data_IF_659166549041
#
_entry.id   IF_659166549041
#
_cell.length_a   1.000
_cell.length_b   1.000
_cell.length_c   1.000
_cell.angle_alpha   90.00
_cell.angle_beta   90.00
_cell.angle_gamma   90.00
#
_symmetry.space_group_name_H-M   'P 1'
#
loop_
_entity.id
_entity.type
_entity.pdbx_description
1 polymer ?
#
# COMPACT_ATOMS: atom_id res chain seq x y z
N UNK A 1 6.37 -6.98 -13.81
CA UNK A 1 5.21 -6.39 -13.28
C UNK A 1 3.72 -5.99 -12.95
N UNK A 2 3.11 -7.38 -13.56
CA UNK A 2 1.73 -7.72 -12.97
C UNK A 2 1.78 -8.55 -11.40
N UNK A 3 3.07 -9.25 -11.00
CA UNK A 3 3.38 -9.99 -10.22
C UNK A 3 3.34 -8.82 -8.80
N UNK A 4 3.96 -8.08 -9.31
CA UNK A 4 4.41 -6.98 -8.18
C UNK A 4 2.95 -6.21 -7.88
N UNK A 5 2.38 -6.14 -8.72
CA UNK A 5 0.86 -4.78 -8.87
C UNK A 5 0.07 -5.87 -7.87
N UNK A 6 0.12 -6.69 -8.11
CA UNK A 6 -0.88 -7.85 -7.64
C UNK A 6 -0.80 -8.20 -5.66
N UNK A 7 0.84 -7.83 -5.66
CA UNK A 7 1.23 -8.31 -4.58
C UNK A 7 1.28 -6.50 -3.67
N UNK A 8 1.35 -5.88 -4.39
CA UNK A 8 1.43 -4.24 -3.73
C UNK A 8 -0.16 -3.98 -3.42
N UNK A 9 -1.48 -4.36 -4.20
CA UNK A 9 -2.56 -4.73 -4.02
C UNK A 9 -2.96 -4.83 -2.64
N UNK A 10 -2.18 -6.56 -2.62
CA UNK A 10 -2.41 -6.97 -1.52
C UNK A 10 -1.73 -6.47 -0.17
N UNK A 11 -0.85 -5.88 -0.47
CA UNK A 11 -0.28 -5.34 1.09
C UNK A 11 -1.09 -3.93 1.09
N UNK A 12 -1.31 -3.08 0.38
CA UNK A 12 -2.21 -1.81 0.74
C UNK A 12 -3.46 -2.48 1.21
N UNK A 13 -4.21 -3.55 0.66
CA UNK A 13 -5.08 -3.51 1.71
C UNK A 13 -4.87 -4.25 2.89
N UNK A 14 -3.94 -4.89 3.11
CA UNK A 14 -3.28 -5.34 4.71
C UNK A 14 -3.02 -3.93 5.16
N UNK A 15 -2.15 -3.38 5.01
CA UNK A 15 -1.68 -1.85 5.46
C UNK A 15 -2.63 -0.35 5.99
N UNK A 16 -4.02 -0.60 4.67
CA UNK A 16 -4.88 0.04 4.72
C UNK A 16 -6.05 0.01 6.24
N UNK A 17 -6.33 -1.50 5.93
CA UNK A 17 -7.11 -2.50 6.84
C UNK A 17 -6.87 -2.32 8.03
N UNK A 18 -5.20 -2.46 8.55
CA UNK A 18 -4.73 -2.54 10.09
C UNK A 18 -5.04 -0.87 9.98
N UNK A 19 -4.58 0.22 9.61
CA UNK A 19 -4.74 1.37 9.74
C UNK A 19 -6.29 1.63 10.25
N UNK A 20 -7.15 1.22 9.37
CA UNK A 20 -8.64 1.17 9.80
C UNK A 20 -9.17 0.77 11.23
N UNK A 21 -8.30 -0.65 11.16
CA UNK A 21 -8.74 -1.36 12.42
C UNK A 21 -8.38 -0.81 13.36
N UNK A 22 -7.02 -0.54 13.70
CA UNK A 22 -6.27 0.24 14.94
C UNK A 22 -5.99 1.68 15.00
N UNK A 23 -6.23 2.25 15.49
CA UNK A 23 -6.02 3.94 16.43
C UNK A 23 -4.75 3.91 16.54
N UNK A 24 -4.05 2.66 17.10
CA UNK A 24 -2.35 2.66 17.25
C UNK A 24 -1.68 2.47 15.95
N UNK A 25 -2.63 1.85 15.00
CA UNK A 25 -1.60 1.98 13.67
C UNK A 25 -1.21 2.72 12.78
N UNK A 26 -2.81 3.17 12.81
CA UNK A 26 -2.90 4.52 12.37
C UNK A 26 -2.12 6.01 12.91
N UNK A 27 -2.36 5.83 14.50
CA UNK A 27 -1.90 6.98 14.77
C UNK A 27 -0.18 6.93 14.31
N UNK A 28 0.33 5.87 14.31
CA UNK A 28 2.16 5.52 13.73
C UNK A 28 1.96 5.91 12.11
N UNK A 29 1.12 4.86 11.49
CA UNK A 29 1.68 4.70 9.89
C UNK A 29 1.22 5.81 9.27
N UNK A 30 0.22 6.70 9.45
CA UNK A 30 -0.42 7.76 8.85
C UNK A 30 1.01 8.74 8.32
N UNK A 31 1.55 9.31 9.81
CA UNK A 31 2.93 10.29 9.32
C UNK A 31 3.83 9.84 8.87
N UNK A 32 3.82 8.53 8.91
CA UNK A 32 5.53 8.01 8.30
C UNK A 32 5.06 7.89 6.67
N UNK A 33 3.92 7.25 6.64
CA UNK A 33 3.23 7.44 4.89
C UNK A 33 3.72 8.55 4.25
N UNK A 34 2.72 9.83 5.30
CA UNK A 34 2.57 10.88 4.78
C UNK A 34 3.57 11.60 4.42
N UNK A 35 5.16 11.86 5.15
CA UNK A 35 5.95 12.21 5.51
C UNK A 35 7.04 11.35 3.80
N UNK A 36 6.73 9.99 3.97
CA UNK A 36 7.59 9.36 2.86
C UNK A 36 7.55 9.41 1.33
N UNK A 37 5.80 9.74 1.40
CA UNK A 37 4.89 9.85 0.25
C UNK A 37 5.29 11.23 -0.40
N UNK A 38 5.58 12.12 0.61
CA UNK A 38 5.84 13.38 -0.20
C UNK A 38 7.34 13.32 -0.95
N UNK A 39 8.36 12.38 -0.95
CA UNK A 39 9.53 12.75 -1.21
C UNK A 39 9.15 12.13 -2.46
N UNK A 40 9.82 12.90 -3.82
CA UNK A 40 9.78 12.82 -5.43
C UNK A 40 10.32 11.21 -5.35
N UNK A 41 9.73 10.25 -5.92
CA UNK A 41 10.22 8.57 -6.37
C UNK A 41 11.50 8.79 -6.11
N UNK A 42 12.46 9.56 -6.85
CA UNK A 42 14.10 9.52 -7.74
C UNK A 42 14.48 10.06 -6.43
N UNK A 43 13.83 11.09 -5.35
CA UNK A 43 15.14 10.98 -4.53
C UNK A 43 15.08 9.84 -3.18
N UNK A 44 14.02 8.48 -3.64
CA UNK A 44 14.85 7.30 -2.60
C UNK A 44 15.80 6.58 -3.01
N UNK A 45 15.96 6.40 -4.43
CA UNK A 45 17.09 5.94 -5.41
C UNK A 45 18.42 5.76 -4.76
N UNK A 46 18.68 6.41 -4.66
CA UNK A 46 20.44 6.85 -3.71
C UNK A 46 20.70 6.10 -2.85
N UNK A 47 19.66 6.73 -1.44
CA UNK A 47 19.37 6.06 -0.32
C UNK A 47 19.71 4.84 -0.49
N UNK A 48 17.91 3.90 -1.54
CA UNK A 48 17.57 2.75 -1.42
C UNK A 48 19.12 1.69 -1.82
N UNK A 49 20.00 2.29 -2.84
CA UNK A 49 21.04 1.57 -3.43
C UNK A 49 22.29 1.53 -2.48
N UNK A 50 22.01 2.52 -1.46
CA UNK A 50 23.24 2.87 -0.72
C UNK A 50 22.78 1.83 0.77
N UNK A 51 21.68 1.77 1.40
CA UNK A 51 21.21 1.31 2.13
C UNK A 51 21.32 -0.41 2.15
N UNK A 52 20.83 -0.70 0.74
CA UNK A 52 20.70 -2.39 0.67
C UNK A 52 21.90 -2.99 -0.28
N UNK A 53 22.72 -2.11 -0.60
CA UNK A 53 24.60 -2.48 -1.22
C UNK A 53 25.42 -2.82 -0.24
N UNK A 54 25.16 -2.02 1.04
CA UNK A 54 26.18 -1.96 1.89
C UNK A 54 25.61 -2.76 3.26
N UNK A 55 24.37 -3.57 2.93
CA UNK A 55 24.06 -4.23 4.07
C UNK A 55 24.30 -6.19 3.42
N UNK A 56 23.95 -5.99 2.19
CA UNK A 56 24.15 -7.47 1.11
C UNK A 56 24.52 -6.74 0.10
N UNK A 57 26.01 -6.88 -0.09
CA UNK A 57 26.71 -6.61 -1.36
C UNK A 57 26.43 -7.24 -2.43
N UNK A 58 26.46 -8.58 -2.16
CA UNK A 58 25.84 -9.51 -3.45
C UNK A 58 24.50 -9.49 -3.96
N UNK A 59 23.55 -9.23 -3.33
CA UNK A 59 22.16 -9.01 -3.85
C UNK A 59 21.30 -7.48 -3.84
N UNK A 60 22.18 -6.76 -3.18
CA UNK A 60 21.85 -5.57 -2.82
C UNK A 60 21.24 -4.37 -3.80
N UNK A 61 21.66 -4.03 -4.95
CA UNK A 61 21.21 -3.90 -6.23
C UNK A 61 20.15 -4.37 -6.44
N UNK A 62 20.11 -5.63 -6.34
CA UNK A 62 17.97 -6.38 -6.99
C UNK A 62 17.03 -5.97 -5.69
N UNK A 63 17.23 -6.09 -4.54
CA UNK A 63 16.58 -5.71 -3.53
C UNK A 63 16.46 -4.34 -3.64
N UNK A 64 17.10 -3.09 -4.00
CA UNK A 64 17.09 -1.99 -3.94
C UNK A 64 16.00 -2.02 -5.12
N UNK A 65 16.24 -2.25 -6.33
CA UNK A 65 15.52 -2.14 -7.42
C UNK A 65 13.93 -2.69 -7.13
N UNK A 66 13.55 -4.17 -6.78
CA UNK A 66 12.30 -4.40 -5.69
C UNK A 66 11.41 -3.28 -5.29
N UNK A 67 12.17 -2.83 -3.65
CA UNK A 67 12.14 -2.03 -3.33
C UNK A 67 11.75 -0.68 -3.40
N UNK A 68 12.35 -0.14 -4.13
CA UNK A 68 12.17 1.11 -5.46
C UNK A 68 10.55 1.13 -5.87
N UNK A 69 10.80 -0.30 -6.79
CA UNK A 69 9.76 -0.76 -8.07
C UNK A 69 7.81 -0.83 -6.74
N UNK A 70 8.45 -0.97 -5.82
CA UNK A 70 7.13 -1.76 -5.08
C UNK A 70 6.91 -0.07 -4.11
N UNK A 71 7.70 0.31 -3.69
CA UNK A 71 7.17 1.32 -2.97
C UNK A 71 6.62 3.08 -4.03
N UNK A 72 6.81 3.26 -4.93
CA UNK A 72 5.95 4.02 -6.18
C UNK A 72 4.93 3.41 -6.53
N UNK A 73 4.69 1.96 -6.50
CA UNK A 73 3.48 1.09 -6.32
C UNK A 73 2.35 2.05 -5.23
N UNK A 74 2.86 1.36 -4.32
CA UNK A 74 2.30 1.42 -2.61
C UNK A 74 1.13 2.97 -2.18
N UNK A 75 1.99 3.75 -2.40
CA UNK A 75 1.47 4.76 -1.67
C UNK A 75 0.18 5.30 -1.80
N UNK A 76 -0.50 5.78 -3.12
CA UNK A 76 -1.87 5.69 -3.35
C UNK A 76 -2.64 4.61 -3.12
N UNK A 77 -2.45 3.32 -3.75
CA UNK A 77 -3.05 1.97 -3.52
C UNK A 77 -3.18 1.96 -1.63
N UNK A 78 -2.67 2.61 -0.78
CA UNK A 78 -2.37 2.34 0.85
C UNK A 78 -3.54 3.06 1.08
N UNK A 79 -3.20 4.62 0.56
CA UNK A 79 -4.40 5.60 0.88
C UNK A 79 -5.28 5.66 0.29
N UNK A 80 -5.85 5.14 -0.67
CA UNK A 80 -6.57 4.99 -1.44
C UNK A 80 -7.63 3.55 -0.95
N UNK A 81 -7.21 2.73 -0.25
CA UNK A 81 -7.63 1.22 0.73
C UNK A 81 -8.43 2.01 1.87
N UNK A 82 -7.35 2.82 2.70
CA UNK A 82 -7.57 3.16 3.88
C UNK A 82 -8.71 4.57 3.71
N UNK A 83 -8.55 5.36 2.91
CA UNK A 83 -9.68 6.45 2.72
C UNK A 83 -10.89 5.86 2.94
N UNK A 84 -11.47 4.67 1.96
CA UNK A 84 -12.56 4.25 1.27
C UNK A 84 -12.80 3.11 2.60
N UNK A 85 -12.06 2.93 3.09
CA UNK A 85 -12.65 1.73 4.58
C UNK A 85 -13.21 3.02 5.99
N UNK A 86 -12.42 4.89 6.10
CA UNK A 86 -12.56 5.63 6.83
C UNK A 86 -14.04 5.78 6.29
N UNK A 87 -14.32 5.91 5.31
CA UNK A 87 -15.67 6.75 5.03
C UNK A 87 -16.56 5.71 4.60
N UNK A 88 -17.09 4.52 4.69
CA UNK A 88 -17.79 3.52 5.01
C UNK A 88 -18.44 3.78 6.10
N UNK A 89 -20.16 4.16 6.10
CA UNK A 89 -20.98 4.14 7.18
C UNK A 89 -20.63 3.36 8.31
N UNK A 90 -20.86 3.98 9.21
CA UNK A 90 -20.88 2.70 10.61
C UNK A 90 -21.61 1.54 10.68
N UNK A 91 -22.84 1.56 10.15
CA UNK A 91 -23.71 0.53 10.22
C UNK A 91 -23.24 -0.61 9.52
N UNK A 92 -22.69 -1.08 8.37
CA UNK A 92 -21.62 -1.65 7.82
C UNK A 92 -20.77 -2.37 8.75
N UNK A 93 -20.12 -1.65 9.63
CA UNK A 93 -19.00 -2.63 10.77
C UNK A 93 -19.89 -2.86 11.49
N UNK A 94 -20.96 -2.65 12.20
CA UNK A 94 -21.68 -2.98 13.31
C UNK A 94 -22.34 -4.40 12.70
N UNK A 95 -23.10 -4.45 11.52
CA UNK A 95 -24.02 -5.80 11.14
C UNK A 95 -22.45 -6.24 10.64
N UNK A 96 -21.57 -6.48 10.18
CA UNK A 96 -20.13 -7.17 10.52
C UNK A 96 -19.79 -8.05 11.03
N UNK A 97 -20.09 -6.60 12.70
CA UNK A 97 -19.92 -7.37 14.01
C UNK A 97 -20.73 -8.50 14.37
N UNK A 98 -22.27 -8.43 13.96
CA UNK A 98 -23.46 -9.18 14.59
C UNK A 98 -23.40 -10.40 13.38
N UNK A 99 -23.18 -10.65 12.56
CA UNK A 99 -23.36 -11.10 11.44
C UNK A 99 -22.24 -12.12 10.74
N UNK A 100 -21.17 -11.30 10.42
CA UNK A 100 -19.98 -12.14 9.83
C UNK A 100 -19.19 -12.17 11.12
N UNK A 101 -17.68 -13.49 10.57
CA UNK A 101 -16.91 -13.09 11.46
C UNK A 101 -15.42 -12.68 10.66
N UNK A 102 -14.69 -12.12 11.36
CA UNK A 102 -13.58 -11.23 10.79
C UNK A 102 -12.97 -11.70 9.03
N UNK A 103 -12.92 -12.78 8.70
CA UNK A 103 -12.34 -13.33 8.00
C UNK A 103 -13.59 -13.05 6.47
N UNK A 104 -14.52 -13.18 7.10
CA UNK A 104 -16.36 -13.19 6.07
C UNK A 104 -16.24 -11.48 6.04
N UNK A 105 -15.95 -10.83 6.96
CA UNK A 105 -16.59 -9.44 7.11
C UNK A 105 -15.25 -9.02 5.90
N UNK A 106 -14.09 -9.17 5.89
CA UNK A 106 -12.91 -8.60 5.01
C UNK A 106 -13.36 -9.19 3.53
N UNK A 107 -13.68 -9.93 3.23
CA UNK A 107 -13.91 -10.48 1.68
C UNK A 107 -15.18 -9.98 1.02
N UNK A 108 -15.94 -9.86 2.15
CA UNK A 108 -17.93 -9.05 1.71
C UNK A 108 -18.19 -7.82 2.15
N UNK A 109 -17.36 -7.49 3.12
CA UNK A 109 -17.55 -6.18 3.51
C UNK A 109 -16.30 -4.54 2.94
N UNK A 110 -15.55 -5.45 3.59
CA UNK A 110 -13.96 -4.10 3.46
C UNK A 110 -13.26 -4.18 2.03
N UNK A 111 -12.81 -5.25 1.45
CA UNK A 111 -12.54 -5.99 0.63
C UNK A 111 -13.16 -5.08 -1.06
N UNK A 112 -15.19 -5.26 -1.23
CA UNK A 112 -15.64 -4.50 -2.13
C UNK A 112 -15.47 -3.28 -1.77
N UNK A 113 -15.49 -2.50 -1.05
CA UNK A 113 -15.60 -1.01 -0.23
C UNK A 113 -14.73 -0.19 -0.80
N UNK A 114 -13.26 -1.09 -1.39
CA UNK A 114 -12.19 -0.31 -1.57
C UNK A 114 -12.21 -0.60 -2.82
N UNK A 115 -12.62 -1.66 -3.48
CA UNK A 115 -12.17 -2.13 -4.83
C UNK A 115 -12.33 -1.01 -5.76
N UNK A 116 -13.64 0.34 -5.60
CA UNK A 116 -13.46 0.89 -6.83
C UNK A 116 -12.45 2.10 -6.93
N UNK A 117 -11.59 2.44 -5.43
CA UNK A 117 -10.53 3.04 -5.33
C UNK A 117 -8.99 2.63 -5.68
N UNK A 118 -8.90 1.40 -5.53
CA UNK A 118 -7.78 0.30 -5.88
C UNK A 118 -7.61 0.47 -7.51
N UNK A 119 -8.99 0.17 -8.26
CA UNK A 119 -8.94 -0.11 -9.78
C UNK A 119 -8.52 1.26 -9.65
N UNK A 120 -8.83 2.42 -9.69
CA UNK A 120 -8.33 3.73 -10.15
C UNK A 120 -7.07 4.21 -10.00
N UNK A 121 -6.60 3.45 -8.56
CA UNK A 121 -5.31 4.12 -8.27
C UNK A 121 -4.34 2.88 -8.69
N UNK A 122 -4.48 1.33 -9.36
CA UNK A 122 -4.24 0.29 -10.00
C UNK A 122 -2.82 0.80 -11.11
N UNK A 123 -3.76 1.72 -12.27
CA UNK A 123 -3.52 2.56 -12.96
C UNK A 123 -2.29 3.58 -13.11
N UNK A 124 -2.36 4.38 -11.80
CA UNK A 124 -1.20 4.72 -11.51
C UNK A 124 0.11 4.55 -10.89
N UNK A 125 -0.77 3.53 -9.87
CA UNK A 125 0.61 2.78 -9.53
C UNK A 125 1.59 2.02 -10.37
N UNK A 126 0.56 1.31 -11.84
CA UNK A 126 1.62 1.23 -12.79
C UNK A 126 2.67 1.84 -13.71
N UNK A 127 1.92 2.86 -13.91
CA UNK A 127 2.90 4.25 -14.33
C UNK A 127 4.18 4.75 -13.63
N UNK A 128 3.94 4.80 -12.23
CA UNK A 128 4.70 5.00 -11.43
C UNK A 128 5.85 3.75 -10.98
N UNK A 129 5.60 2.53 -11.50
CA UNK A 129 6.64 1.69 -11.72
C UNK A 129 7.95 1.74 -12.80
N UNK A 130 6.71 1.86 -14.10
CA UNK A 130 6.53 1.67 -15.10
C UNK A 130 8.19 3.04 -15.19
N UNK A 131 7.77 4.10 -14.73
CA UNK A 131 8.89 5.00 -15.10
C UNK A 131 10.56 4.23 -14.03
N UNK A 132 10.53 4.14 -13.08
CA UNK A 132 11.83 3.43 -12.22
C UNK A 132 12.17 2.30 -13.67
N UNK A 133 11.52 1.83 -14.11
CA UNK A 133 12.31 0.88 -15.18
C UNK A 133 12.70 1.55 -16.42
N UNK A 134 12.16 3.02 -16.53
CA UNK A 134 12.67 3.23 -18.33
C UNK A 134 13.46 4.77 -17.92
N UNK A 135 13.64 5.35 -16.66
CA UNK A 135 14.24 6.69 -16.11
C UNK A 135 15.82 5.90 -16.20
#
# INVERSE_FOLDING_TARGET
MGVALVVTVAVAYAVGYAMYKSRRVEAAALPILDVLQSVPILGFFPLALYVFIALLPAVGAELAAVFLIFTSMAWNLIFGVYQSLKTLPREYAEYARLYLNERLSLGHVYVPAALRSVYYNVLISWANAFFFITA
#
